data_IF_825314508341
#
_entry.id   IF_825314508341
#
_cell.length_a   1.000
_cell.length_b   1.000
_cell.length_c   1.000
_cell.angle_alpha   90.00
_cell.angle_beta   90.00
_cell.angle_gamma   90.00
#
_symmetry.space_group_name_H-M   'P 1'
#
loop_
_entity.id
_entity.type
_entity.pdbx_description
1 polymer ?
#
# COMPACT_ATOMS: atom_id res chain seq x y z
N UNK A 1 -3.57 5.84 7.76
CA UNK A 1 -3.05 4.81 6.81
C UNK A 1 -1.74 4.20 7.40
N UNK A 2 -1.18 3.44 7.53
CA UNK A 2 -0.11 2.76 7.71
C UNK A 2 1.21 3.63 7.24
N UNK A 3 2.41 3.76 8.30
CA UNK A 3 3.12 4.55 7.30
C UNK A 3 3.93 3.46 5.95
N UNK A 4 4.24 4.31 5.19
CA UNK A 4 4.69 4.01 3.92
C UNK A 4 5.75 2.55 4.03
N UNK A 5 6.87 2.00 5.33
CA UNK A 5 7.44 1.20 5.70
C UNK A 5 6.65 0.05 6.03
N UNK A 6 5.58 -0.09 6.88
CA UNK A 6 4.73 -1.19 6.86
C UNK A 6 4.66 -1.42 5.39
N UNK A 7 3.96 -1.01 4.79
CA UNK A 7 3.48 -1.24 3.31
C UNK A 7 4.96 -1.74 2.34
N UNK A 8 5.86 -1.37 2.50
CA UNK A 8 7.08 -1.51 1.72
C UNK A 8 8.05 -3.02 2.49
N UNK A 9 7.63 -2.93 3.97
CA UNK A 9 8.16 -3.75 4.92
C UNK A 9 7.13 -5.43 3.98
N UNK A 10 5.62 -5.47 4.05
CA UNK A 10 5.01 -6.25 3.58
C UNK A 10 5.40 -6.82 2.21
N UNK A 11 5.23 -5.84 1.40
CA UNK A 11 5.77 -6.35 -0.35
C UNK A 11 7.32 -7.54 -0.06
N UNK A 12 8.06 -6.56 0.50
CA UNK A 12 9.51 -7.02 0.60
C UNK A 12 9.06 -8.60 1.39
N UNK A 13 8.36 -8.76 2.29
CA UNK A 13 8.51 -10.41 2.69
C UNK A 13 7.72 -10.74 2.06
N UNK A 14 6.15 -10.23 1.12
CA UNK A 14 5.71 -11.38 0.06
C UNK A 14 6.31 -11.78 -0.88
N UNK A 15 7.64 -10.70 -1.36
CA UNK A 15 8.23 -11.20 -2.84
C UNK A 15 9.28 -12.63 -2.61
N UNK A 16 9.23 -13.18 -1.46
CA UNK A 16 9.64 -14.78 -1.24
C UNK A 16 9.74 -15.67 -2.18
N UNK A 17 9.98 -16.51 -3.21
CA UNK A 17 9.28 -17.35 -3.90
C UNK A 17 8.81 -18.26 -3.09
N UNK A 18 9.44 -18.69 -2.02
CA UNK A 18 8.99 -20.14 -1.34
C UNK A 18 7.61 -20.02 -1.05
N UNK A 19 7.20 -18.60 -0.20
CA UNK A 19 5.94 -17.62 0.07
C UNK A 19 4.86 -17.65 -1.10
N UNK A 20 5.05 -17.53 -2.28
CA UNK A 20 4.48 -17.24 -3.36
C UNK A 20 4.22 -18.81 -3.66
N UNK A 21 5.52 -19.59 -4.29
CA UNK A 21 4.96 -21.02 -4.53
C UNK A 21 4.28 -22.19 -3.42
N UNK A 22 4.32 -21.84 -2.08
CA UNK A 22 3.21 -22.47 -1.03
C UNK A 22 1.88 -21.52 -0.81
N UNK A 23 1.84 -20.64 -1.08
CA UNK A 23 0.47 -19.93 -1.60
C UNK A 23 -0.31 -19.98 -3.13
N UNK A 24 0.54 -21.14 -3.62
CA UNK A 24 0.01 -21.43 -5.31
C UNK A 24 -0.72 -19.91 -6.04
N UNK A 25 0.51 -18.70 -6.16
CA UNK A 25 0.91 -18.69 -7.27
C UNK A 25 1.36 -19.09 -8.73
N UNK A 26 0.99 -18.74 -9.88
CA UNK A 26 1.16 -19.23 -10.93
C UNK A 26 2.61 -19.32 -11.09
N UNK A 27 3.59 -19.90 -11.75
CA UNK A 27 4.85 -19.54 -11.98
C UNK A 27 5.17 -17.78 -12.98
N UNK A 28 4.52 -18.22 -13.82
CA UNK A 28 4.39 -16.38 -14.59
C UNK A 28 3.92 -15.55 -13.77
N UNK A 29 3.43 -15.12 -12.46
CA UNK A 29 3.25 -14.35 -11.80
C UNK A 29 4.31 -14.52 -10.53
N UNK A 30 4.85 -15.44 -10.29
CA UNK A 30 6.30 -15.17 -9.44
C UNK A 30 7.30 -14.57 -10.28
N UNK A 31 7.61 -14.94 -11.81
CA UNK A 31 8.67 -14.23 -12.60
C UNK A 31 8.13 -12.88 -12.78
N UNK A 32 6.69 -12.60 -12.77
CA UNK A 32 6.44 -11.27 -13.01
C UNK A 32 7.08 -10.54 -11.74
N UNK A 33 6.53 -10.78 -10.41
CA UNK A 33 7.45 -10.15 -9.39
C UNK A 33 8.21 -9.85 -9.09
N UNK A 34 9.12 -10.96 -9.28
CA UNK A 34 10.93 -11.26 -8.93
C UNK A 34 11.27 -10.18 -10.30
N UNK A 35 10.68 -10.07 -11.84
CA UNK A 35 11.52 -9.53 -12.38
C UNK A 35 11.05 -7.70 -12.33
N UNK A 36 9.78 -7.68 -12.23
CA UNK A 36 9.43 -6.16 -11.63
C UNK A 36 9.29 -5.92 -10.13
N UNK A 37 9.90 -6.18 -9.09
CA UNK A 37 9.71 -6.07 -8.28
C UNK A 37 9.47 -4.49 -7.66
N UNK A 38 10.13 -3.90 -8.08
CA UNK A 38 10.36 -2.00 -7.59
C UNK A 38 8.98 -1.64 -7.78
N UNK A 39 7.87 -2.42 -9.25
CA UNK A 39 6.85 -2.02 -9.22
C UNK A 39 5.61 -2.44 -7.96
N UNK A 40 5.73 -3.59 -7.86
CA UNK A 40 4.98 -3.93 -6.48
C UNK A 40 5.46 -2.81 -5.08
N UNK A 41 6.72 -2.77 -5.12
CA UNK A 41 7.13 -1.38 -4.26
C UNK A 41 6.36 0.45 -4.45
N UNK A 42 6.15 0.72 -5.68
CA UNK A 42 5.69 1.58 -5.94
C UNK A 42 4.29 0.98 -5.95
N UNK A 43 3.58 0.05 -6.28
CA UNK A 43 2.04 0.12 -5.92
C UNK A 43 1.59 -0.46 -4.31
N UNK A 44 2.49 -0.65 -3.59
CA UNK A 44 2.20 -0.42 -2.32
C UNK A 44 2.43 0.77 -1.81
N UNK A 45 2.50 1.95 -2.17
CA UNK A 45 2.35 3.11 -1.63
C UNK A 45 1.90 4.19 -2.54
N UNK A 46 1.24 3.46 -3.77
CA UNK A 46 0.31 4.42 -4.73
C UNK A 46 -0.81 4.89 -4.44
N UNK A 47 -1.84 4.28 -3.38
CA UNK A 47 -3.01 4.74 -2.96
C UNK A 47 -2.93 6.04 -2.00
N UNK A 48 -1.24 6.14 -1.17
CA UNK A 48 -1.36 7.34 -0.74
C UNK A 48 -0.57 8.37 -1.45
N UNK A 49 -0.03 8.40 -2.67
CA UNK A 49 0.36 9.46 -3.49
C UNK A 49 -0.32 11.05 -3.06
N UNK A 50 -1.36 10.73 -3.96
CA UNK A 50 -2.79 12.00 -3.63
C UNK A 50 -2.63 13.08 -2.46
N UNK A 51 -2.31 12.12 -1.44
CA UNK A 51 -2.11 13.04 0.05
C UNK A 51 -1.24 14.04 -0.18
N UNK A 52 -0.28 13.42 -0.82
CA UNK A 52 1.23 14.29 -0.87
C UNK A 52 1.22 15.78 -1.82
N UNK A 53 0.64 15.90 -3.06
CA UNK A 53 -0.02 16.32 -3.99
C UNK A 53 -1.03 17.85 -3.24
N UNK A 54 -0.14 18.71 -2.38
CA UNK A 54 -0.80 19.30 -1.55
C UNK A 54 -1.09 20.86 -2.56
N UNK A 55 -0.42 20.63 -3.94
CA UNK A 55 -0.28 21.67 -4.64
C UNK A 55 -1.84 21.75 -5.62
N UNK A 56 -2.84 20.88 -5.45
CA UNK A 56 -3.68 19.99 -5.79
C UNK A 56 -5.16 19.56 -4.48
N UNK A 57 -5.94 20.93 -4.48
CA UNK A 57 -6.65 20.54 -3.15
C UNK A 57 -7.49 19.42 -2.97
N UNK A 58 -7.98 18.93 -4.87
CA UNK A 58 -8.51 17.90 -5.04
C UNK A 58 -8.18 16.48 -5.04
N UNK A 59 -6.43 16.56 -4.82
CA UNK A 59 -6.22 15.42 -5.19
C UNK A 59 -6.44 14.24 -4.00
N UNK A 60 -6.08 14.63 -2.71
CA UNK A 60 -6.82 14.02 -1.41
C UNK A 60 -7.69 13.26 -1.79
N UNK A 61 -8.94 13.96 -2.43
CA UNK A 61 -10.41 13.20 -2.80
C UNK A 61 -10.19 11.80 -3.71
N UNK A 62 -8.94 11.62 -4.20
CA UNK A 62 -8.60 10.56 -5.17
C UNK A 62 -8.22 9.61 -4.19
N UNK A 63 -7.34 9.74 -2.89
CA UNK A 63 -7.07 9.05 -2.01
C UNK A 63 -8.17 8.82 -1.07
N UNK A 64 -9.04 9.85 -1.10
CA UNK A 64 -10.50 9.54 0.12
C UNK A 64 -11.21 8.30 -0.83
N UNK A 65 -11.15 8.20 -1.59
CA UNK A 65 -11.91 7.43 -2.51
C UNK A 65 -11.30 6.40 -3.09
N UNK A 66 -9.95 5.84 -2.92
CA UNK A 66 -9.44 4.61 -2.82
C UNK A 66 -9.13 3.91 -1.90
N UNK A 67 -9.42 4.54 -0.50
CA UNK A 67 -9.57 4.15 0.63
C UNK A 67 -10.82 4.01 1.49
N UNK A 68 -11.97 4.27 1.22
CA UNK A 68 -13.40 4.47 1.45
C UNK A 68 -14.49 3.86 0.81
N UNK A 69 -14.06 4.06 -0.41
CA UNK A 69 -15.30 3.30 -1.52
C UNK A 69 -14.55 2.85 -2.41
N UNK A 70 -15.51 1.28 -2.99
CA UNK A 70 -14.83 0.89 -4.39
C UNK A 70 -13.71 0.22 -4.18
N UNK A 71 -13.00 0.14 -3.02
CA UNK A 71 -11.63 -0.41 -2.75
C UNK A 71 -11.34 -1.72 -2.99
N UNK A 72 -12.52 -2.91 -3.10
CA UNK A 72 -12.02 -3.77 -3.69
C UNK A 72 -12.04 -3.51 -5.34
N UNK A 73 -13.66 -2.89 -5.78
CA UNK A 73 -13.61 -3.10 -7.05
C UNK A 73 -12.38 -2.20 -8.14
N UNK A 74 -12.11 -1.42 -7.42
CA UNK A 74 -10.14 -0.66 -8.25
C UNK A 74 -9.34 -2.27 -8.44
N UNK A 75 -9.21 -2.93 -7.36
CA UNK A 75 -8.34 -3.90 -7.61
C UNK A 75 -9.30 -5.31 -9.23
N UNK A 76 -10.37 -4.98 -8.89
CA UNK A 76 -11.16 -5.88 -9.76
C UNK A 76 -11.15 -5.08 -11.25
N UNK A 77 -11.30 -3.85 -11.45
CA UNK A 77 -11.06 -3.08 -12.34
C UNK A 77 -9.58 -3.18 -13.11
N UNK A 78 -8.28 -3.14 -12.32
CA UNK A 78 -7.43 -3.51 -12.49
C UNK A 78 -6.93 -4.94 -13.45
N UNK A 79 -7.43 -5.96 -12.43
CA UNK A 79 -7.02 -7.64 -12.91
C UNK A 79 -7.79 -7.87 -14.44
N UNK A 80 -9.17 -6.90 -15.01
CA UNK A 80 -10.04 -7.05 -16.01
C UNK A 80 -9.01 -5.71 -17.25
N UNK A 81 -8.23 -5.11 -16.76
CA UNK A 81 -7.29 -4.04 -17.83
C UNK A 81 -6.08 -5.05 -17.90
N UNK A 82 -5.40 -5.65 -17.27
CA UNK A 82 -4.41 -6.47 -17.00
C UNK A 82 -4.53 -7.19 -18.27
N UNK A 83 -5.18 -8.19 -18.30
CA UNK A 83 -5.98 -9.23 -18.93
C UNK A 83 -5.33 -8.85 -20.58
N UNK A 84 -6.08 -7.64 -21.18
CA UNK A 84 -5.34 -7.30 -22.04
C UNK A 84 -4.35 -7.03 -22.82
N UNK A 85 -3.56 -6.44 -21.48
CA UNK A 85 -2.18 -6.27 -22.23
C UNK A 85 -1.21 -7.09 -22.88
N UNK A 86 -0.56 -6.35 -23.43
CA UNK A 86 0.82 -7.79 -23.97
C UNK A 86 1.19 -8.32 -22.77
N UNK A 87 2.26 -9.43 -23.16
CA UNK A 87 3.09 -9.82 -22.13
C UNK A 87 3.86 -9.02 -21.24
N UNK A 88 4.72 -8.29 -21.93
CA UNK A 88 5.85 -7.18 -21.36
C UNK A 88 5.27 -6.22 -20.28
N UNK A 89 3.82 -5.81 -20.91
CA UNK A 89 3.26 -5.08 -20.12
C UNK A 89 2.51 -5.56 -18.85
N UNK A 90 1.72 -6.46 -19.22
CA UNK A 90 1.01 -7.22 -18.43
C UNK A 90 1.70 -7.61 -17.32
N UNK A 91 3.09 -8.17 -17.16
CA UNK A 91 3.98 -8.52 -16.00
C UNK A 91 4.09 -7.27 -15.49
N UNK A 92 4.75 -6.36 -15.64
CA UNK A 92 4.71 -4.89 -15.41
C UNK A 92 3.26 -4.38 -14.20
N UNK A 93 2.31 -4.71 -15.00
CA UNK A 93 1.10 -3.93 -14.31
C UNK A 93 0.54 -4.67 -13.43
N UNK A 94 1.20 -6.02 -13.29
CA UNK A 94 0.36 -7.06 -12.59
C UNK A 94 1.16 -6.98 -11.32
N UNK A 95 2.21 -6.55 -10.80
CA UNK A 95 3.47 -6.53 -10.42
C UNK A 95 3.14 -5.25 -9.61
N UNK A 96 2.23 -4.48 -10.31
CA UNK A 96 2.16 -3.03 -9.44
C UNK A 96 0.81 -3.21 -8.77
N UNK A 97 -0.22 -4.15 -9.33
CA UNK A 97 -1.11 -4.34 -8.61
C UNK A 97 -1.06 -5.35 -8.07
N UNK A 98 -0.29 -6.09 -7.53
CA UNK A 98 -0.03 -6.95 -6.39
C UNK A 98 0.25 -5.79 -5.26
N UNK A 99 1.56 -4.63 -5.39
CA UNK A 99 1.32 -3.89 -4.69
C UNK A 99 0.62 -3.49 -3.99
N UNK A 100 -0.73 -2.56 -5.23
CA UNK A 100 -1.63 -1.73 -4.43
C UNK A 100 -2.93 -3.22 -3.91
N UNK A 101 -2.92 -4.08 -4.23
CA UNK A 101 -3.69 -5.38 -3.19
C UNK A 101 -3.18 -4.97 -2.10
N UNK A 102 -1.75 -5.63 -1.65
CA UNK A 102 -1.22 -5.56 -0.58
C UNK A 102 -1.37 -4.28 0.49
N UNK A 103 -1.41 -3.21 -0.97
CA UNK A 103 -2.16 -1.66 0.45
C UNK A 103 -3.28 -2.13 1.18
N UNK A 104 -4.43 -2.59 0.33
CA UNK A 104 -5.50 -2.31 0.21
C UNK A 104 -5.79 -3.47 1.63
N UNK A 105 -5.79 -4.32 1.71
CA UNK A 105 -5.16 -5.88 2.34
C UNK A 105 -4.76 -5.60 3.77
N UNK A 106 -3.53 -4.75 3.50
CA UNK A 106 -2.79 -4.13 4.71
C UNK A 106 -3.75 -3.47 6.00
N UNK A 107 -4.14 -2.56 5.12
CA UNK A 107 -4.91 -1.61 5.94
C UNK A 107 -5.76 -1.86 6.59
N UNK A 108 -6.86 -2.88 5.42
CA UNK A 108 -8.13 -3.52 6.02
C UNK A 108 -8.03 -4.75 7.59
N UNK A 109 -6.68 -5.11 7.14
CA UNK A 109 -6.32 -6.11 8.72
C UNK A 109 -5.59 -5.21 9.18
N UNK A 110 -4.46 -4.10 9.48
CA UNK A 110 -4.09 -3.44 10.70
C UNK A 110 -4.90 -2.52 11.23
N UNK A 111 -5.57 -1.45 10.26
CA UNK A 111 -6.40 -0.32 10.95
C UNK A 111 -7.49 -0.93 11.98
N UNK A 112 -8.42 -1.61 12.14
CA UNK A 112 -9.64 -1.98 12.73
C UNK A 112 -8.33 -2.10 14.30
N UNK A 113 -7.02 -2.82 14.48
CA UNK A 113 -6.61 -2.76 15.84
C UNK A 113 -6.21 -1.05 16.21
N UNK A 114 -6.01 -0.41 15.13
CA UNK A 114 -5.02 0.58 15.69
C UNK A 114 -6.77 2.03 15.60
N UNK A 115 -7.37 1.58 15.42
CA UNK A 115 -8.97 2.27 15.66
C UNK A 115 -9.77 1.77 16.70
N UNK A 116 -9.27 0.51 17.20
CA UNK A 116 -9.34 -0.19 18.82
C UNK A 116 -8.58 0.56 19.50
N UNK A 117 -7.07 0.65 19.42
CA UNK A 117 -5.89 1.59 20.28
C UNK A 117 -6.52 2.71 20.47
N UNK A 118 -7.15 3.19 19.71
CA UNK A 118 -6.72 4.79 19.51
C UNK A 118 -8.01 5.93 18.95
N UNK A 119 -9.31 4.87 19.16
CA UNK A 119 -10.32 5.07 18.60
C UNK A 119 -10.35 5.74 16.97
N UNK A 120 -11.83 6.16 16.61
CA UNK A 120 -12.05 6.63 15.32
C UNK A 120 -11.67 7.61 14.83
N UNK A 121 -10.77 7.53 13.70
CA UNK A 121 -9.66 7.97 13.37
C UNK A 121 -10.01 9.81 12.76
N UNK A 122 -11.33 9.94 12.24
CA UNK A 122 -11.77 11.53 11.95
C UNK A 122 -11.90 12.43 13.73
N UNK A 123 -11.34 11.74 14.49
CA UNK A 123 -11.73 12.34 15.38
C UNK A 123 -10.00 12.02 16.44
N UNK A 124 -8.93 11.22 15.81
CA UNK A 124 -8.08 10.80 16.56
C UNK A 124 -6.87 10.64 15.76
N UNK A 125 -7.44 11.63 14.68
CA UNK A 125 -5.94 11.63 13.49
C UNK A 125 -4.42 11.74 13.84
N UNK A 126 -4.40 12.55 14.98
CA UNK A 126 -3.03 12.60 15.71
C UNK A 126 -2.07 11.33 16.59
N UNK A 127 -3.03 11.34 17.13
CA UNK A 127 -2.52 9.18 18.01
C UNK A 127 -2.89 8.38 17.21
N UNK A 128 -3.94 8.27 16.28
CA UNK A 128 -3.65 6.95 15.23
C UNK A 128 -2.55 6.86 14.34
N UNK A 129 -2.02 8.39 13.56
CA UNK A 129 -0.72 8.59 13.65
C UNK A 129 0.60 8.27 14.11
N UNK A 130 0.42 8.46 15.78
CA UNK A 130 1.66 8.46 16.22
C UNK A 130 1.70 6.38 16.83
N UNK A 131 0.75 6.19 16.19
CA UNK A 131 0.54 4.66 16.60
C UNK A 131 1.32 3.86 15.49
N UNK A 132 0.57 4.61 14.16
CA UNK A 132 1.33 3.75 12.64
C UNK A 132 2.77 3.94 12.77
N UNK A 133 3.14 5.19 12.67
CA UNK A 133 4.86 5.73 13.30
C UNK A 133 5.45 4.99 14.28
N UNK A 134 5.14 4.57 15.08
CA UNK A 134 5.28 3.75 16.39
C UNK A 134 5.93 1.62 15.78
N UNK A 135 4.49 1.76 15.10
CA UNK A 135 4.39 0.01 14.54
C UNK A 135 5.09 -0.14 12.72
N UNK A 136 5.23 1.12 12.16
CA UNK A 136 5.86 1.46 10.69
C UNK A 136 7.67 0.92 11.08
N UNK A 137 8.22 2.05 12.48
CA UNK A 137 9.65 2.67 12.77
C UNK A 137 9.53 0.49 13.12
N UNK A 138 9.02 -0.16 14.07
CA UNK A 138 9.29 -1.28 14.60
C UNK A 138 9.45 -2.64 13.36
N UNK A 139 8.42 -2.34 12.52
CA UNK A 139 8.39 -3.59 11.36
C UNK A 139 9.09 -3.82 10.09
N UNK A 140 9.93 -2.13 10.07
CA UNK A 140 10.68 -1.96 8.91
C UNK A 140 11.84 -2.69 9.48
N UNK A 141 12.59 -3.14 11.09
CA UNK A 141 13.75 -3.42 11.26
C UNK A 141 13.67 -4.97 10.41
N UNK A 142 12.51 -5.72 10.24
CA UNK A 142 12.11 -7.44 9.40
C UNK A 142 13.03 -6.96 8.21
N UNK A 143 13.53 -5.99 7.56
CA UNK A 143 14.07 -5.91 6.57
C UNK A 143 15.32 -6.33 6.70
N UNK A 144 16.03 -5.69 7.99
CA UNK A 144 17.30 -5.63 8.20
C UNK A 144 18.25 -4.99 7.62
N UNK A 145 17.97 -4.23 6.99
CA UNK A 145 18.37 -2.88 5.78
C UNK A 145 19.70 -2.49 6.26
N UNK A 146 19.80 -2.08 7.54
CA UNK A 146 20.69 -1.09 8.45
C UNK A 146 20.58 0.58 7.39
N UNK A 147 20.91 1.42 7.84
CA UNK A 147 20.61 3.30 7.55
C UNK A 147 20.93 3.36 6.04
N UNK A 148 22.38 2.55 5.59
CA UNK A 148 23.07 3.08 4.32
C UNK A 148 21.90 2.10 3.59
N UNK A 149 21.51 0.95 3.73
CA UNK A 149 20.79 -0.01 3.01
C UNK A 149 19.09 0.66 2.55
N UNK A 150 18.83 1.56 3.39
CA UNK A 150 16.95 2.12 3.12
C UNK A 150 17.19 3.25 1.90
N UNK A 151 18.44 4.39 2.26
CA UNK A 151 18.53 5.00 1.18
C UNK A 151 18.79 4.40 -0.29
N UNK A 152 19.34 3.55 -0.21
CA UNK A 152 20.04 2.84 -1.62
C UNK A 152 18.91 1.76 -1.95
N UNK A 153 18.03 1.46 -1.66
CA UNK A 153 16.80 0.79 -1.72
C UNK A 153 15.13 1.64 -2.20
N UNK A 154 15.30 2.96 -1.33
CA UNK A 154 14.30 3.81 -1.85
C UNK A 154 14.79 4.33 -3.54
N UNK A 155 16.10 4.61 -3.82
CA UNK A 155 16.67 5.47 -4.56
C UNK A 155 16.74 4.25 -5.98
N UNK A 156 17.13 3.11 -5.66
CA UNK A 156 17.22 2.18 -6.98
C UNK A 156 15.89 1.40 -7.10
N UNK A 157 14.76 1.70 -6.30
CA UNK A 157 13.55 0.83 -6.05
C UNK A 157 12.52 2.13 -7.16
N UNK A 158 11.69 2.22 -5.91
CA UNK A 158 10.40 3.34 -6.80
C UNK A 158 10.85 4.46 -7.86
N UNK A 159 12.03 5.10 -7.75
CA UNK A 159 12.74 5.90 -8.91
C UNK A 159 13.18 5.68 -10.00
N UNK A 160 13.21 3.92 -9.93
CA UNK A 160 13.30 3.57 -11.23
C UNK A 160 11.92 2.68 -11.91
N UNK A 161 11.24 3.33 -11.51
CA UNK A 161 9.54 3.12 -11.86
C UNK A 161 9.05 4.57 -12.85
N UNK A 162 10.21 5.15 -13.56
CA UNK A 162 9.56 6.36 -14.55
C UNK A 162 9.25 5.67 -15.81
N UNK A 163 8.65 6.99 -16.94
CA UNK A 163 8.49 6.31 -18.37
C UNK A 163 10.08 6.70 -19.05
N UNK A 164 11.01 7.44 -18.61
CA UNK A 164 12.34 7.75 -19.17
C UNK A 164 13.26 8.13 -17.90
N UNK A 165 14.48 7.88 -17.12
CA UNK A 165 15.00 8.59 -16.53
C UNK A 165 15.29 9.75 -16.47
N UNK A 166 14.58 10.36 -15.71
CA UNK A 166 14.78 11.75 -15.13
C UNK A 166 13.65 12.59 -16.00
N UNK A 167 12.25 11.62 -16.22
CA UNK A 167 11.48 12.44 -17.17
C UNK A 167 10.64 13.58 -16.10
N UNK A 168 10.52 13.04 -14.68
CA UNK A 168 9.97 13.44 -13.72
C UNK A 168 8.48 12.31 -13.65
N UNK A 169 8.40 11.40 -14.86
CA UNK A 169 7.05 11.08 -15.06
C UNK A 169 6.80 9.87 -14.72
N UNK A 170 5.92 8.72 -14.21
CA UNK A 170 5.50 7.24 -13.88
C UNK A 170 5.56 6.57 -15.47
N UNK A 171 6.00 5.78 -15.19
CA UNK A 171 5.94 4.89 -16.47
C UNK A 171 4.70 4.24 -16.80
N UNK A 172 4.90 4.47 -17.97
CA UNK A 172 3.35 4.85 -19.44
C UNK A 172 2.67 3.83 -19.14
N UNK A 173 2.73 2.21 -18.40
CA UNK A 173 1.99 1.23 -18.42
C UNK A 173 0.92 1.39 -16.79
N UNK A 174 1.82 1.95 -16.09
CA UNK A 174 0.87 2.04 -14.52
C UNK A 174 0.44 3.24 -14.82
N UNK A 175 1.06 4.16 -15.55
CA UNK A 175 -0.05 5.26 -15.25
C UNK A 175 -1.23 5.02 -16.09
N UNK A 176 -1.40 4.54 -17.33
CA UNK A 176 -2.23 3.99 -18.14
C UNK A 176 -3.23 2.98 -16.96
N UNK A 177 -2.31 2.20 -16.73
CA UNK A 177 -3.46 1.01 -15.81
C UNK A 177 -4.05 2.23 -14.45
N UNK A 178 -3.97 2.40 -13.36
CA UNK A 178 -4.06 3.22 -12.88
C UNK A 178 -5.01 4.84 -13.48
N UNK A 179 -5.22 5.06 -14.37
CA UNK A 179 -6.53 5.80 -14.82
C UNK A 179 -6.96 5.10 -15.63
N UNK A 180 -6.83 3.87 -15.99
CA UNK A 180 -8.24 3.34 -16.35
C UNK A 180 -9.20 2.58 -15.05
N UNK A 181 -8.46 2.27 -13.95
CA UNK A 181 -8.92 1.61 -12.73
C UNK A 181 -9.67 2.70 -12.47
N UNK A 182 -9.14 4.03 -12.22
CA UNK A 182 -10.44 5.16 -11.65
C UNK A 182 -11.29 5.46 -12.75
N UNK A 183 -11.01 5.79 -13.68
CA UNK A 183 -11.91 6.07 -14.81
C UNK A 183 -13.38 4.78 -14.75
N UNK A 184 -12.90 3.68 -14.99
CA UNK A 184 -13.85 2.74 -14.41
C UNK A 184 -14.62 3.04 -13.03
N UNK A 185 -13.89 3.10 -12.29
CA UNK A 185 -14.69 2.72 -10.58
C UNK A 185 -15.43 4.22 -10.48
N UNK A 186 -14.69 5.51 -10.86
CA UNK A 186 -15.53 6.59 -10.59
C UNK A 186 -15.65 7.84 -12.09
N UNK A 187 -16.01 7.08 -13.07
CA UNK A 187 -16.37 7.84 -14.39
C UNK A 187 -16.77 9.38 -13.78
N UNK A 188 -17.58 9.63 -13.40
CA UNK A 188 -18.21 10.65 -13.14
C UNK A 188 -17.50 12.27 -12.62
N UNK A 189 -16.78 11.62 -11.72
CA UNK A 189 -15.62 12.19 -10.99
C UNK A 189 -14.14 12.24 -12.06
N UNK A 190 -14.14 11.24 -12.58
CA UNK A 190 -12.70 10.96 -13.46
C UNK A 190 -13.27 12.26 -14.24
N UNK A 191 -14.55 12.36 -15.25
CA UNK A 191 -14.60 13.95 -16.13
C UNK A 191 -14.53 14.93 -15.59
N UNK A 192 -15.06 14.76 -14.45
CA UNK A 192 -14.71 16.56 -13.66
C UNK A 192 -13.60 16.99 -13.08
N UNK A 193 -12.84 16.28 -12.59
CA UNK A 193 -11.47 16.26 -12.24
C UNK A 193 -10.34 15.32 -11.87
N UNK A 194 -10.00 14.99 -13.60
CA UNK A 194 -9.14 13.75 -13.90
C UNK A 194 -8.17 13.84 -13.14
N UNK A 195 -7.81 12.51 -12.48
CA UNK A 195 -6.19 12.22 -11.75
C UNK A 195 -4.98 12.72 -12.67
N UNK A 196 -3.97 13.63 -12.03
CA UNK A 196 -2.99 14.26 -12.24
C UNK A 196 -1.80 13.04 -11.28
N UNK A 197 -2.10 11.63 -12.21
CA UNK A 197 -0.96 10.57 -11.70
C UNK A 197 0.65 10.88 -11.57
N UNK A 198 1.56 11.65 -12.64
CA UNK A 198 2.19 12.33 -12.88
C UNK A 198 3.01 13.40 -11.69
N UNK A 199 1.65 14.25 -11.19
CA UNK A 199 2.21 15.10 -10.06
C UNK A 199 2.15 14.29 -9.09
N UNK A 200 1.12 13.56 -9.00
CA UNK A 200 1.24 13.03 -7.64
C UNK A 200 2.35 11.49 -7.28
N UNK A 201 3.40 11.42 -8.53
CA UNK A 201 4.16 10.98 -8.73
C UNK A 201 5.65 11.78 -7.99
N UNK A 202 5.28 12.88 -8.68
CA UNK A 202 6.39 14.14 -8.41
C UNK A 202 6.40 14.55 -7.04
N UNK A 203 4.62 14.59 -6.83
CA UNK A 203 5.03 15.28 -5.15
C UNK A 203 5.26 14.42 -4.28
N UNK A 204 5.08 12.65 -4.45
CA UNK A 204 5.91 12.06 -3.62
C UNK A 204 7.29 11.76 -4.03
N UNK A 205 7.94 11.71 -5.04
CA UNK A 205 9.71 11.98 -4.92
C UNK A 205 10.03 13.41 -4.09
N UNK A 206 9.14 14.06 -3.88
CA UNK A 206 9.87 15.39 -3.73
C UNK A 206 10.04 15.43 -2.14
N UNK A 207 8.80 14.54 -1.49
CA UNK A 207 8.89 14.55 -0.18
C UNK A 207 9.63 13.56 0.20
N UNK A 208 10.10 12.32 -0.17
CA UNK A 208 11.00 11.13 0.01
C UNK A 208 12.48 12.09 0.14
N UNK A 209 12.87 12.87 -1.13
CA UNK A 209 14.51 13.54 -1.62
C UNK A 209 14.54 14.30 -0.20
N UNK A 210 13.53 15.09 0.44
CA UNK A 210 13.38 15.86 1.85
C UNK A 210 13.69 15.29 2.72
N UNK A 211 13.05 13.98 2.82
CA UNK A 211 13.43 12.96 4.23
C UNK A 211 14.58 12.55 4.26
N UNK A 212 15.11 12.54 3.13
CA UNK A 212 16.45 11.79 2.69
C UNK A 212 17.80 12.85 3.53
N UNK A 213 17.24 13.92 2.63
CA UNK A 213 18.44 15.16 3.36
C UNK A 213 18.25 15.56 4.57
N UNK A 214 18.11 14.40 5.37
CA UNK A 214 17.72 14.97 7.17
C UNK A 214 18.73 15.79 7.61
N UNK A 215 19.89 16.08 7.18
CA UNK A 215 20.85 16.92 8.03
C UNK A 215 20.31 18.76 8.08
N UNK A 216 19.60 18.62 6.99
CA UNK A 216 18.93 20.44 7.41
C UNK A 216 18.05 20.22 6.73
N UNK A 217 16.48 20.09 7.27
CA UNK A 217 15.31 20.26 6.46
C UNK A 217 15.08 21.80 7.06
N UNK A 218 14.66 22.63 5.57
CA UNK A 218 14.22 24.29 5.59
C UNK A 218 13.12 24.08 7.14
N UNK A 219 12.65 25.07 7.24
CA UNK A 219 11.64 25.51 8.52
C UNK A 219 10.31 24.59 7.97
N UNK A 220 10.13 25.36 7.02
CA UNK A 220 8.59 24.59 6.45
C UNK A 220 8.78 23.26 6.04
N UNK A 221 9.75 22.80 5.77
CA UNK A 221 9.60 21.02 5.34
C UNK A 221 9.89 20.72 6.50
N UNK A 222 10.12 20.85 7.43
CA UNK A 222 10.15 20.39 9.18
C UNK A 222 8.85 20.30 9.64
N UNK A 223 7.80 21.18 9.58
CA UNK A 223 6.37 21.59 10.17
C UNK A 223 5.67 20.67 8.92
N UNK A 224 5.76 20.63 7.98
CA UNK A 224 5.23 19.71 6.77
C UNK A 224 5.56 18.14 6.81
N UNK A 225 6.52 18.01 7.37
CA UNK A 225 7.39 16.55 7.63
C UNK A 225 6.62 15.97 9.27
N UNK A 226 6.87 17.02 9.86
CA UNK A 226 5.74 16.86 11.39
C UNK A 226 4.99 16.65 11.26
N UNK A 227 3.69 17.53 10.56
CA UNK A 227 2.58 17.59 10.12
C UNK A 227 2.02 16.17 9.04
N UNK A 228 2.79 15.70 8.56
CA UNK A 228 2.91 14.47 7.54
C UNK A 228 3.72 13.36 8.36
N UNK A 229 4.16 13.53 9.12
CA UNK A 229 4.95 12.03 10.14
C UNK A 229 6.04 11.84 10.06
N UNK A 230 6.76 12.12 8.60
CA UNK A 230 7.72 11.59 8.74
C UNK A 230 9.29 11.88 9.64
N UNK A 231 8.89 12.85 10.18
CA UNK A 231 9.58 11.74 12.12
C UNK A 231 9.38 10.99 12.53
N UNK A 232 10.05 9.39 12.00
CA UNK A 232 9.80 8.34 12.65
C UNK A 232 10.66 8.35 14.05
N UNK A 233 9.46 7.82 15.06
CA UNK A 233 10.39 7.41 16.59
C UNK A 233 11.80 6.66 15.94
N UNK A 234 12.78 7.03 16.81
CA UNK A 234 14.18 6.14 16.74
C UNK A 234 13.89 4.54 17.83
N UNK A 235 14.77 2.96 17.12
CA UNK A 235 13.82 2.23 17.77
C UNK A 235 14.44 1.92 18.89
N UNK A 236 15.17 3.05 19.69
CA UNK A 236 15.34 2.90 21.36
C UNK A 236 13.89 3.70 21.92
N UNK A 237 13.42 4.56 20.83
CA UNK A 237 12.40 5.66 21.46
C UNK A 237 10.55 4.69 21.38
N UNK A 238 11.13 3.63 20.82
CA UNK A 238 9.47 2.84 20.67
C UNK A 238 8.92 2.47 21.90
N UNK A 239 7.11 2.71 21.33
CA UNK A 239 6.81 2.80 22.73
C UNK A 239 5.99 0.94 22.74
N UNK A 240 5.95 0.14 23.92
CA UNK A 240 5.50 -0.59 23.69
C UNK A 240 3.89 -1.19 23.77
N UNK A 241 3.28 -0.15 24.14
CA UNK A 241 2.09 0.10 24.09
C UNK A 241 1.58 0.40 22.88
N UNK A 242 1.93 0.18 21.78
CA UNK A 242 1.59 0.31 20.19
C UNK A 242 2.29 -0.79 19.31
N UNK A 243 2.54 -1.60 20.38
CA UNK A 243 3.73 -2.88 19.76
C UNK A 243 2.97 -4.43 20.55
N UNK A 244 2.57 -4.26 21.88
CA UNK A 244 2.35 -5.48 22.60
C UNK A 244 1.00 -5.36 23.02
N UNK A 245 0.24 -6.47 23.14
CA UNK A 245 -0.85 -6.72 23.98
C UNK A 245 -1.94 -5.76 23.56
N UNK A 246 -2.24 -5.76 21.85
CA UNK A 246 -3.02 -4.76 20.99
C UNK A 246 -4.32 -5.74 20.82
N UNK A 247 -5.06 -4.58 21.39
CA UNK A 247 -6.54 -5.43 20.99
C UNK A 247 -7.15 -5.41 19.52
N UNK A 248 -7.54 -6.62 18.87
CA UNK A 248 -7.66 -7.07 17.64
C UNK A 248 -9.24 -7.62 17.82
N UNK A 249 -10.45 -8.04 16.54
CA UNK A 249 -11.26 -7.78 16.44
C UNK A 249 -11.62 -9.62 16.94
N UNK A 250 -10.64 -10.14 17.14
CA UNK A 250 -10.61 -11.72 17.98
C UNK A 250 -10.22 -11.45 19.27
N UNK A 251 -8.87 -11.67 19.14
CA UNK A 251 -8.12 -11.83 20.60
C UNK A 251 -6.87 -11.09 20.98
N UNK A 252 -6.45 -10.73 21.93
CA UNK A 252 -5.15 -9.76 22.26
C UNK A 252 -3.59 -10.06 21.55
N UNK A 253 -2.99 -9.50 20.93
CA UNK A 253 -1.89 -9.67 19.88
C UNK A 253 -0.63 -8.94 19.83
N UNK A 254 0.01 -9.33 19.68
CA UNK A 254 1.60 -8.72 19.35
C UNK A 254 1.02 -8.21 17.95
N UNK A 255 2.39 -7.00 17.35
CA UNK A 255 1.86 -6.00 16.56
C UNK A 255 2.85 -7.21 15.32
N UNK A 256 3.66 -7.72 15.74
CA UNK A 256 4.34 -9.60 15.24
C UNK A 256 3.12 -9.98 14.57
N UNK A 257 2.33 -10.30 14.89
CA UNK A 257 1.24 -11.31 14.84
C UNK A 257 0.10 -10.77 13.93
N UNK A 258 0.07 -9.42 14.45
CA UNK A 258 -1.04 -8.61 13.22
C UNK A 258 -0.59 -8.40 12.33
N UNK A 259 0.75 -7.94 12.36
CA UNK A 259 1.18 -8.06 11.01
C UNK A 259 1.91 -9.76 9.99
N UNK A 260 1.99 -10.65 10.74
CA UNK A 260 1.93 -12.04 10.00
C UNK A 260 0.51 -12.64 9.73
N UNK A 261 -0.33 -12.02 10.33
CA UNK A 261 -2.00 -12.29 9.79
C UNK A 261 -2.05 -11.34 8.45
N UNK A 262 -1.46 -10.25 8.63
CA UNK A 262 -1.74 -9.35 7.48
C UNK A 262 -0.93 -9.73 6.15
N UNK A 263 0.30 -10.62 6.12
CA UNK A 263 1.14 -10.96 5.11
C UNK A 263 0.24 -12.09 4.77
N UNK A 264 -0.46 -13.30 5.91
CA UNK A 264 -0.96 -14.53 5.27
C UNK A 264 -2.31 -14.15 4.44
N UNK A 265 -3.23 -12.74 4.81
CA UNK A 265 -4.24 -11.80 4.01
C UNK A 265 -3.75 -11.79 2.66
N UNK A 266 -2.53 -10.84 2.65
CA UNK A 266 -2.12 -10.44 1.23
C UNK A 266 -1.78 -11.78 0.49
N UNK A 267 -1.03 -12.41 0.91
CA UNK A 267 -0.54 -13.56 -0.18
C UNK A 267 -1.73 -14.53 -0.14
N UNK A 268 -2.98 -14.61 0.43
CA UNK A 268 -3.99 -15.21 0.17
C UNK A 268 -5.11 -14.14 -1.09
N UNK A 269 -5.22 -13.22 -0.44
CA UNK A 269 -5.87 -12.29 -2.12
C UNK A 269 -4.65 -12.30 -3.51
N UNK A 270 -3.63 -11.84 -2.93
CA UNK A 270 -2.78 -11.98 -4.25
C UNK A 270 -2.76 -13.13 -4.77
N UNK A 271 -2.49 -14.17 -4.44
CA UNK A 271 -2.65 -15.38 -5.20
C UNK A 271 -3.90 -15.46 -6.14
N UNK A 272 -5.15 -15.07 -5.67
CA UNK A 272 -6.33 -14.80 -6.37
C UNK A 272 -6.48 -14.23 -7.40
N UNK A 273 -5.45 -12.68 -6.86
CA UNK A 273 -5.09 -11.95 -8.46
C UNK A 273 -4.26 -12.56 -9.17
N UNK A 274 -3.50 -13.03 -8.96
CA UNK A 274 -2.26 -13.78 -10.02
C UNK A 274 -3.16 -15.29 -10.49
N UNK A 275 -4.06 -15.53 -10.64
CA UNK A 275 -4.59 -17.18 -10.92
C UNK A 275 -5.69 -15.80 -12.17
N UNK A 276 -6.41 -15.35 -11.46
CA UNK A 276 -7.44 -14.18 -12.70
C UNK A 276 -6.37 -13.68 -13.72
N UNK A 277 -5.15 -13.03 -13.19
CA UNK A 277 -4.31 -12.82 -14.71
C UNK A 277 -4.05 -13.34 -15.24
N UNK A 278 -3.27 -14.63 -14.71
CA UNK A 278 -2.46 -15.34 -15.62
C UNK A 278 -3.13 -16.83 -15.99
N UNK A 279 -4.22 -17.19 -15.07
CA UNK A 279 -4.94 -18.60 -15.33
C UNK A 279 -6.60 -17.99 -16.06
N UNK A 280 -6.94 -16.65 -15.81
CA UNK A 280 -8.23 -16.48 -16.30
C UNK A 280 -9.40 -16.91 -15.45
N UNK A 281 -8.70 -17.43 -13.99
CA UNK A 281 -9.41 -17.87 -12.55
C UNK A 281 -10.49 -16.55 -12.16
N UNK A 282 -12.02 -16.64 -12.13
CA UNK A 282 -12.47 -15.87 -11.79
C UNK A 282 -12.71 -15.77 -10.44
N UNK A 283 -12.73 -16.59 -9.21
CA UNK A 283 -12.89 -16.48 -8.07
C UNK A 283 -12.45 -15.60 -7.17
N UNK A 284 -11.56 -14.41 -7.59
CA UNK A 284 -11.18 -13.22 -6.89
C UNK A 284 -12.78 -11.95 -7.03
N UNK A 285 -13.82 -12.63 -7.85
CA UNK A 285 -14.80 -11.64 -8.55
C UNK A 285 -15.69 -11.63 -6.97
N UNK A 286 -15.85 -12.55 -6.28
CA UNK A 286 -16.38 -12.91 -5.08
C UNK A 286 -15.70 -12.67 -3.78
N UNK A 287 -14.42 -12.69 -3.71
CA UNK A 287 -13.65 -12.93 -2.52
C UNK A 287 -12.81 -11.65 -2.17
N UNK A 288 -12.62 -10.81 -3.40
CA UNK A 288 -12.33 -9.17 -2.94
C UNK A 288 -13.67 -8.49 -3.16
N UNK A 289 -14.13 -7.86 -1.91
CA UNK A 289 -14.91 -7.51 -1.84
C UNK A 289 -14.44 -5.79 -1.07
N UNK A 290 -15.40 -4.80 -1.42
CA UNK A 290 -15.20 -3.02 -1.39
C UNK A 290 -14.77 -3.09 0.85
N UNK A 291 -14.05 -2.85 1.29
CA UNK A 291 -13.86 -2.26 2.78
C UNK A 291 -13.79 -0.43 2.76
N UNK A 292 -13.88 -0.50 4.14
CA UNK A 292 -13.58 0.73 4.45
C UNK A 292 -12.15 0.78 4.86
N UNK A 293 -10.80 1.49 4.62
CA UNK A 293 -9.60 0.99 5.20
C UNK A 293 -9.03 1.41 6.59
N UNK A 294 -9.71 3.10 6.88
CA UNK A 294 -9.74 3.20 8.13
C UNK A 294 -9.75 1.92 9.12
N UNK A 295 -11.13 1.33 8.87
CA UNK A 295 -11.79 0.95 9.86
C UNK A 295 -12.27 -0.33 9.86
N UNK A 296 -11.13 -1.16 8.45
CA UNK A 296 -11.19 -2.19 7.89
C UNK A 296 -12.38 -3.48 8.09
N UNK A 297 -13.85 -2.49 7.92
CA UNK A 297 -14.67 -2.99 7.63
C UNK A 297 -15.30 -2.94 6.28
N UNK A 298 -16.44 -4.03 5.74
CA UNK A 298 -17.11 -4.41 4.59
C UNK A 298 -18.20 -3.27 4.26
N UNK A 299 -18.83 -3.38 3.22
CA UNK A 299 -20.40 -2.71 3.36
C UNK A 299 -21.27 -3.18 4.24
N UNK A 300 -21.17 -4.46 4.71
CA UNK A 300 -22.41 -4.70 5.96
C UNK A 300 -21.38 -4.78 7.56
N UNK A 301 -20.34 -4.44 7.61
CA UNK A 301 -19.88 -3.98 9.17
C UNK A 301 -18.76 -5.15 9.41
N UNK A 302 -18.61 -5.75 8.86
CA UNK A 302 -17.37 -7.16 9.07
C UNK A 302 -16.08 -7.24 8.62
N UNK A 303 -15.25 -7.12 10.04
CA UNK A 303 -13.84 -7.71 9.42
C UNK A 303 -13.24 -8.45 8.95
N UNK A 304 -13.36 -8.81 7.26
CA UNK A 304 -13.34 -9.74 6.49
C UNK A 304 -12.03 -10.93 6.67
N UNK A 305 -11.18 -10.16 7.11
CA UNK A 305 -9.68 -10.56 7.57
C UNK A 305 -9.37 -11.08 9.07
N UNK A 306 -10.42 -10.93 9.97
CA UNK A 306 -10.68 -10.89 11.41
C UNK A 306 -11.41 -12.11 11.68
N UNK A 307 -11.56 -13.42 10.39
CA UNK A 307 -12.39 -14.31 10.97
C UNK A 307 -11.61 -15.30 11.67
N UNK A 308 -12.43 -16.02 12.15
CA UNK A 308 -12.14 -17.08 13.34
C UNK A 308 -11.78 -18.39 12.34
N UNK A 309 -10.54 -18.56 11.75
CA UNK A 309 -9.90 -20.25 11.30
C UNK A 309 -11.38 -20.74 11.89
N UNK A 310 -12.12 -22.13 10.97
CA UNK A 310 -12.45 -23.16 11.24
C UNK A 310 -11.15 -23.82 11.44
N UNK A 311 -10.84 -24.29 12.25
CA UNK A 311 -9.97 -25.63 12.92
C UNK A 311 -10.52 -26.73 12.09
#
# INVERSE_FOLDING_TARGET
MPGAYAHLTMVNLVKEPDRLEKQGFPPEAIVSVLDYFRFCELGAVSPDYPYLDIAHSSAGQWADRMHYQRTGDMIKAGVEWIRRLNEASRQKAFSWLLGYTSHVVTDTTIHPVIELKVGEYQKNKDKHRICEMHQDAYIFQRLNLGEIGLAEHLDSGIWGCCDKPGSGKLDSVITRTWQSMLETCYAGAYQTDPPLIDNWHGAFKFVVDKAEEGHVLPPFARHVAANLGLTYPAVADLDPQYLESLATPLEAMSYDAIFDRALENVLATGSLIAKAVFENDNSYATAVVNCNLDTGKDEQGNHIYWKKGVS
#
